data_IF_606662545791
#
_entry.id   IF_606662545791
#
_cell.length_a   1.000
_cell.length_b   1.000
_cell.length_c   1.000
_cell.angle_alpha   90.00
_cell.angle_beta   90.00
_cell.angle_gamma   90.00
#
_symmetry.space_group_name_H-M   'P 1'
#
loop_
_entity.id
_entity.type
_entity.pdbx_description
1 polymer ?
#
# COMPACT_ATOMS: atom_id res chain seq x y z
N UNK A 1 19.29 -36.83 -21.79
CA UNK A 1 19.93 -37.04 -20.47
C UNK A 1 19.12 -35.94 -19.85
N UNK A 2 17.86 -35.93 -19.20
CA UNK A 2 17.13 -36.83 -18.86
C UNK A 2 15.74 -36.18 -18.88
N UNK A 3 14.79 -36.54 -19.70
CA UNK A 3 13.27 -36.41 -20.16
C UNK A 3 12.18 -37.01 -19.36
N UNK A 4 12.05 -35.88 -18.34
CA UNK A 4 10.77 -37.11 -17.63
C UNK A 4 9.44 -36.90 -18.32
N UNK A 5 9.22 -37.66 -18.95
CA UNK A 5 7.71 -38.03 -19.32
C UNK A 5 6.75 -38.35 -18.60
N UNK A 6 5.38 -37.36 -18.24
CA UNK A 6 4.77 -38.05 -17.46
C UNK A 6 3.33 -38.96 -18.28
N UNK A 7 4.00 -40.38 -18.67
CA UNK A 7 3.13 -41.24 -19.55
C UNK A 7 1.65 -41.08 -18.81
N UNK A 8 1.12 -40.93 -19.72
CA UNK A 8 -0.54 -41.03 -19.93
C UNK A 8 -0.79 -42.65 -19.54
N UNK A 9 -1.21 -43.22 -18.58
CA UNK A 9 -1.84 -44.34 -18.06
C UNK A 9 -3.36 -44.53 -18.90
N UNK A 10 -3.19 -45.00 -20.42
CA UNK A 10 -4.63 -45.45 -20.50
C UNK A 10 -4.92 -46.60 -20.44
N UNK A 11 -5.09 -47.44 -19.17
CA UNK A 11 -5.22 -48.80 -19.15
C UNK A 11 -6.49 -49.47 -18.77
N UNK A 12 -7.38 -49.95 -19.88
CA UNK A 12 -8.90 -49.87 -19.34
C UNK A 12 -9.47 -50.84 -18.30
N UNK A 13 -10.29 -50.44 -18.31
CA UNK A 13 -12.19 -51.16 -17.14
C UNK A 13 -12.82 -51.90 -18.57
N UNK A 14 -12.80 -52.82 -19.03
CA UNK A 14 -14.11 -53.10 -19.46
C UNK A 14 -14.89 -53.51 -18.47
N UNK A 15 -16.65 -53.33 -18.91
CA UNK A 15 -18.05 -53.54 -18.07
C UNK A 15 -17.91 -54.41 -17.17
N UNK A 16 -17.79 -53.62 -16.13
CA UNK A 16 -19.02 -54.08 -14.75
C UNK A 16 -19.48 -52.49 -14.08
N UNK A 17 -20.48 -53.08 -13.83
CA UNK A 17 -21.60 -51.58 -13.49
C UNK A 17 -21.21 -51.09 -12.23
N UNK A 18 -21.20 -49.68 -12.42
CA UNK A 18 -20.54 -48.96 -10.86
C UNK A 18 -21.29 -47.81 -11.29
N UNK A 19 -22.21 -47.45 -9.89
CA UNK A 19 -22.97 -46.06 -9.93
C UNK A 19 -22.45 -44.78 -10.23
N UNK A 20 -23.07 -44.07 -10.93
CA UNK A 20 -22.61 -43.03 -11.21
C UNK A 20 -22.08 -42.02 -10.25
N UNK A 21 -20.91 -41.05 -9.32
CA UNK A 21 -20.31 -40.78 -8.41
C UNK A 21 -21.06 -39.53 -8.16
N UNK A 22 -21.79 -39.53 -7.02
CA UNK A 22 -23.00 -38.36 -6.42
C UNK A 22 -22.08 -36.91 -6.90
N UNK A 23 -22.60 -35.98 -7.56
CA UNK A 23 -22.10 -34.96 -7.52
C UNK A 23 -21.23 -33.86 -6.74
N UNK A 24 -20.86 -34.95 -5.56
CA UNK A 24 -20.13 -34.13 -4.75
C UNK A 24 -18.82 -34.85 -4.88
N UNK A 25 -18.33 -35.78 -5.42
CA UNK A 25 -17.33 -36.59 -5.63
C UNK A 25 -16.42 -35.24 -6.87
N UNK A 26 -17.41 -35.09 -7.80
CA UNK A 26 -16.91 -34.45 -9.41
C UNK A 26 -16.16 -32.87 -8.55
N UNK A 27 -16.94 -32.25 -7.45
CA UNK A 27 -16.38 -30.77 -6.64
C UNK A 27 -15.55 -31.25 -5.99
N UNK A 28 -15.32 -32.69 -5.36
CA UNK A 28 -14.56 -32.72 -4.53
C UNK A 28 -12.70 -32.93 -5.54
N UNK A 29 -13.12 -33.86 -6.43
CA UNK A 29 -11.68 -34.05 -8.09
C UNK A 29 -11.52 -31.98 -8.56
N UNK A 30 -12.81 -31.34 -8.51
CA UNK A 30 -12.61 -29.85 -9.08
C UNK A 30 -12.31 -29.21 -7.36
N UNK A 31 -12.03 -29.34 -6.52
CA UNK A 31 -11.31 -28.74 -5.24
C UNK A 31 -10.06 -29.48 -5.22
N UNK A 32 -9.45 -30.27 -6.14
CA UNK A 32 -7.69 -29.86 -5.91
C UNK A 32 -7.59 -28.36 -6.45
N UNK A 33 -7.66 -27.68 -5.36
CA UNK A 33 -7.54 -26.25 -5.00
C UNK A 33 -6.11 -25.56 -5.81
N UNK A 34 -5.81 -25.71 -6.85
CA UNK A 34 -4.75 -24.61 -7.23
C UNK A 34 -4.49 -23.79 -5.95
N UNK A 35 -3.10 -24.60 -4.98
CA UNK A 35 -2.60 -24.24 -3.89
C UNK A 35 -1.42 -22.96 -4.50
N UNK A 36 -1.56 -22.03 -4.68
CA UNK A 36 -0.71 -20.97 -5.43
C UNK A 36 0.05 -20.69 -4.30
N UNK A 37 0.97 -21.57 -3.91
CA UNK A 37 2.40 -21.14 -3.78
C UNK A 37 2.56 -20.05 -3.49
N UNK A 38 2.29 -19.46 -2.18
CA UNK A 38 2.46 -18.10 -1.39
C UNK A 38 4.34 -17.64 -1.90
N UNK A 39 4.48 -16.62 -2.54
CA UNK A 39 5.42 -16.13 -2.95
C UNK A 39 6.44 -15.87 -2.34
N UNK A 40 7.68 -16.21 -2.48
CA UNK A 40 9.02 -16.08 -1.64
C UNK A 40 8.97 -14.84 -0.98
N UNK A 41 9.06 -14.78 -0.09
CA UNK A 41 9.24 -13.50 0.37
C UNK A 41 10.48 -13.07 1.68
N UNK A 42 11.46 -14.01 1.58
CA UNK A 42 12.69 -14.28 2.18
C UNK A 42 13.25 -12.91 1.68
N UNK A 43 14.66 -12.68 2.83
CA UNK A 43 15.46 -11.50 2.70
C UNK A 43 16.15 -12.03 1.31
N UNK A 44 16.82 -13.08 1.18
CA UNK A 44 17.33 -13.74 -0.69
C UNK A 44 16.35 -13.67 -1.50
N UNK A 45 15.35 -14.01 -1.38
CA UNK A 45 14.11 -13.87 -2.43
C UNK A 45 13.90 -12.26 -2.78
N UNK A 46 13.92 -11.06 -2.32
CA UNK A 46 13.76 -9.89 -2.29
C UNK A 46 14.73 -9.56 -3.16
N UNK A 47 16.20 -9.56 -2.02
CA UNK A 47 17.60 -8.97 -2.98
C UNK A 47 17.55 -9.66 -3.94
N UNK A 48 17.65 -10.73 -4.41
CA UNK A 48 17.79 -11.14 -5.82
C UNK A 48 16.60 -11.36 -6.66
N UNK A 49 15.86 -10.86 -6.32
CA UNK A 49 14.49 -10.60 -7.68
C UNK A 49 14.75 -9.57 -8.59
N UNK A 50 14.64 -10.38 -9.21
CA UNK A 50 14.72 -9.36 -10.86
C UNK A 50 13.16 -9.17 -11.74
N UNK A 51 13.30 -8.65 -13.05
CA UNK A 51 12.18 -8.60 -13.82
C UNK A 51 12.14 -9.53 -14.49
N UNK A 52 12.99 -10.24 -15.20
CA UNK A 52 12.58 -11.74 -15.95
C UNK A 52 11.76 -12.56 -15.15
N UNK A 53 12.30 -12.83 -13.63
CA UNK A 53 11.76 -13.80 -12.81
C UNK A 53 10.14 -13.08 -12.65
N UNK A 54 10.19 -11.91 -12.08
CA UNK A 54 8.80 -11.47 -11.99
C UNK A 54 7.92 -11.69 -13.28
N UNK A 55 8.10 -11.29 -14.48
CA UNK A 55 6.96 -11.89 -15.87
C UNK A 55 7.12 -13.10 -15.85
N UNK A 56 7.87 -13.67 -15.59
CA UNK A 56 8.12 -15.20 -15.45
C UNK A 56 6.72 -15.95 -14.89
N UNK A 57 6.94 -15.15 -13.11
CA UNK A 57 5.54 -15.60 -11.82
C UNK A 57 4.38 -14.99 -12.75
N UNK A 58 4.30 -13.81 -12.88
CA UNK A 58 3.50 -13.41 -13.74
C UNK A 58 2.05 -14.05 -14.69
N UNK A 59 3.05 -14.38 -15.81
CA UNK A 59 3.12 -15.44 -16.86
C UNK A 59 1.87 -16.46 -16.72
N UNK A 60 3.18 -17.41 -15.44
CA UNK A 60 2.90 -18.43 -14.79
C UNK A 60 1.35 -18.59 -14.03
N UNK A 61 1.12 -17.06 -13.51
CA UNK A 61 0.06 -17.07 -12.46
C UNK A 61 -1.40 -17.22 -13.69
N UNK A 62 -0.80 -15.87 -14.82
CA UNK A 62 -1.99 -15.92 -15.79
C UNK A 62 -2.59 -17.22 -16.29
N UNK A 63 -1.65 -18.14 -16.64
CA UNK A 63 -1.22 -19.56 -17.05
C UNK A 63 -2.53 -20.50 -16.62
N UNK A 64 -2.26 -20.22 -15.23
CA UNK A 64 -3.19 -20.91 -14.03
C UNK A 64 -3.91 -20.90 -13.78
N UNK A 65 -4.22 -19.50 -13.97
CA UNK A 65 -5.91 -19.00 -13.86
C UNK A 65 -6.48 -19.01 -15.60
N UNK A 66 -6.40 -19.09 -16.11
CA UNK A 66 -6.49 -19.43 -17.44
C UNK A 66 -7.16 -21.04 -17.71
N UNK A 67 -6.14 -22.04 -17.38
CA UNK A 67 -6.24 -23.23 -16.78
C UNK A 67 -7.84 -24.09 -15.79
N UNK A 68 -7.31 -22.73 -14.60
CA UNK A 68 -8.56 -23.19 -13.87
C UNK A 68 -9.81 -22.67 -14.22
N UNK A 69 -9.89 -21.61 -15.17
CA UNK A 69 -11.40 -21.22 -15.81
C UNK A 69 -11.44 -22.15 -17.12
N UNK A 70 -10.95 -22.53 -17.75
CA UNK A 70 -11.31 -23.43 -18.50
C UNK A 70 -11.78 -25.04 -17.88
N UNK A 71 -10.81 -25.05 -16.82
CA UNK A 71 -11.71 -26.38 -15.81
C UNK A 71 -13.50 -26.03 -15.91
N UNK A 72 -13.80 -24.88 -15.48
CA UNK A 72 -15.36 -24.56 -15.04
C UNK A 72 -15.67 -24.59 -15.82
N UNK A 73 -15.36 -24.52 -17.19
CA UNK A 73 -16.03 -24.08 -18.44
C UNK A 73 -16.58 -25.72 -19.35
N UNK A 74 -16.04 -26.91 -18.69
CA UNK A 74 -16.32 -27.95 -19.07
C UNK A 74 -17.78 -28.37 -18.43
N UNK A 75 -18.91 -28.24 -19.34
CA UNK A 75 -20.44 -28.42 -19.40
C UNK A 75 -20.83 -30.15 -18.55
N UNK A 76 -20.75 -30.48 -17.24
CA UNK A 76 -21.23 -31.84 -17.29
C UNK A 76 -22.18 -32.45 -18.18
N UNK A 77 -22.28 -34.01 -18.51
CA UNK A 77 -22.70 -34.28 -19.68
C UNK A 77 -24.63 -34.19 -19.22
N UNK A 78 -24.89 -33.84 -20.14
CA UNK A 78 -26.33 -33.54 -20.00
C UNK A 78 -26.75 -35.12 -19.44
N UNK A 79 -27.38 -34.80 -18.54
CA UNK A 79 -28.69 -36.18 -17.83
C UNK A 79 -30.15 -35.61 -18.20
N UNK A 80 -30.26 -36.30 -19.46
CA UNK A 80 -31.55 -36.61 -20.02
C UNK A 80 -33.11 -35.98 -18.70
N UNK A 81 -33.88 -35.63 -18.84
CA UNK A 81 -34.69 -35.05 -18.51
C UNK A 81 -36.01 -35.71 -17.76
N UNK A 82 -36.61 -35.91 -16.51
CA UNK A 82 -38.06 -36.11 -16.48
C UNK A 82 -38.81 -35.47 -15.85
N UNK A 83 -39.81 -34.48 -16.14
CA UNK A 83 -40.60 -33.38 -15.30
C UNK A 83 -41.25 -34.12 -14.14
N UNK A 84 -40.78 -33.72 -13.25
CA UNK A 84 -42.28 -33.84 -12.08
C UNK A 84 -42.14 -33.15 -10.70
N UNK A 85 -43.40 -32.29 -10.27
CA UNK A 85 -42.95 -32.11 -8.76
C UNK A 85 -42.67 -30.38 -8.44
N UNK A 86 -44.14 -29.92 -8.67
CA UNK A 86 -44.20 -28.43 -7.75
C UNK A 86 -44.56 -28.77 -6.13
N UNK A 87 -43.53 -28.10 -5.46
CA UNK A 87 -44.43 -27.66 -4.06
C UNK A 87 -43.40 -26.17 -3.97
N UNK A 88 -44.22 -25.10 -3.75
CA UNK A 88 -44.19 -23.87 -3.06
C UNK A 88 -43.84 -23.48 -2.05
N UNK A 89 -42.86 -23.10 -1.35
CA UNK A 89 -42.85 -22.19 0.10
C UNK A 89 -41.80 -21.42 -0.29
N UNK A 90 -42.55 -20.23 0.06
CA UNK A 90 -42.03 -18.77 0.28
C UNK A 90 -41.15 -18.77 2.04
N UNK A 91 -40.26 -18.83 2.18
CA UNK A 91 -39.20 -18.26 2.81
C UNK A 91 -38.34 -17.00 3.28
N UNK A 92 -38.27 -16.87 4.13
CA UNK A 92 -37.82 -15.29 3.87
C UNK A 92 -36.11 -14.71 2.90
N UNK A 93 -36.43 -14.09 2.64
CA UNK A 93 -35.38 -13.24 1.87
C UNK A 93 -33.83 -12.71 2.93
N UNK A 94 -33.34 -12.99 3.61
CA UNK A 94 -31.95 -13.31 4.45
C UNK A 94 -30.96 -12.67 3.39
N UNK A 95 -30.48 -11.59 3.06
CA UNK A 95 -29.07 -10.90 2.21
C UNK A 95 -28.22 -12.39 2.36
N UNK A 96 -28.32 -13.20 1.18
CA UNK A 96 -27.45 -14.37 0.94
C UNK A 96 -25.83 -13.63 1.40
N UNK A 97 -25.12 -13.64 2.06
CA UNK A 97 -23.63 -13.25 2.50
C UNK A 97 -23.07 -13.00 0.75
N UNK A 98 -22.30 -11.62 0.61
CA UNK A 98 -22.06 -11.57 -0.96
C UNK A 98 -21.02 -12.45 -1.17
N UNK A 99 -20.82 -12.95 -2.21
CA UNK A 99 -19.50 -13.89 -2.62
C UNK A 99 -18.13 -13.54 -2.50
N UNK A 100 -17.31 -13.92 -0.91
CA UNK A 100 -16.04 -13.77 -0.82
C UNK A 100 -15.39 -13.78 -1.98
N UNK A 101 -14.90 -13.02 -2.79
CA UNK A 101 -13.54 -13.07 -3.86
C UNK A 101 -12.97 -13.44 -2.92
N UNK A 102 -12.59 -15.02 -3.91
CA UNK A 102 -11.47 -15.67 -3.82
C UNK A 102 -9.67 -14.31 -3.70
N UNK A 103 -9.24 -15.37 -2.98
CA UNK A 103 -7.65 -14.28 -2.71
C UNK A 103 -7.01 -14.52 -3.70
N UNK A 104 -6.81 -13.79 -5.00
CA UNK A 104 -5.89 -13.98 -5.94
C UNK A 104 -4.39 -13.71 -5.70
N UNK A 105 -3.72 -14.18 -7.13
CA UNK A 105 -2.71 -13.84 -6.57
C UNK A 105 -1.78 -12.76 -6.65
N UNK A 106 -2.48 -11.73 -7.09
CA UNK A 106 -2.70 -10.13 -7.11
C UNK A 106 -2.54 -9.89 -5.70
N UNK A 107 -3.39 -10.29 -4.86
CA UNK A 107 -3.54 -10.38 -3.60
C UNK A 107 -2.27 -10.30 -2.54
N UNK A 108 -1.47 -10.71 -2.76
CA UNK A 108 -0.22 -11.45 -2.33
C UNK A 108 1.19 -10.34 -2.72
N UNK A 109 1.74 -10.45 -1.19
CA UNK A 109 3.20 -9.24 -1.67
C UNK A 109 4.09 -9.90 -3.03
N UNK A 110 4.75 -9.23 -3.32
CA UNK A 110 5.70 -9.94 -4.53
C UNK A 110 7.12 -9.82 -4.24
N UNK A 111 8.09 -10.21 -4.25
CA UNK A 111 9.40 -10.09 -3.56
C UNK A 111 9.90 -9.37 -4.58
N UNK A 112 9.46 -9.17 -6.08
CA UNK A 112 9.89 -8.20 -6.98
C UNK A 112 9.53 -6.84 -6.71
N UNK A 113 7.77 -6.60 -6.30
CA UNK A 113 7.63 -5.45 -5.98
C UNK A 113 7.56 -4.63 -4.70
N UNK A 114 8.42 -5.57 -3.72
CA UNK A 114 8.95 -5.24 -1.92
C UNK A 114 10.27 -4.80 -2.89
N UNK A 115 11.41 -5.09 -4.38
CA UNK A 115 12.69 -4.80 -4.16
C UNK A 115 12.48 -3.57 -4.89
N UNK A 116 11.36 -3.01 -6.05
CA UNK A 116 10.95 -2.13 -6.67
C UNK A 116 10.39 -1.31 -5.87
N UNK A 117 9.74 -1.40 -5.02
CA UNK A 117 9.09 -0.30 -4.28
C UNK A 117 9.84 0.36 -3.63
N UNK A 118 10.87 -0.37 -3.19
CA UNK A 118 12.50 0.19 -2.03
C UNK A 118 13.11 0.78 -2.38
N UNK A 119 13.55 -0.04 -4.43
CA UNK A 119 14.07 1.52 -5.20
C UNK A 119 13.42 2.31 -5.34
N UNK A 120 12.30 2.69 -5.56
CA UNK A 120 11.97 3.58 -6.04
C UNK A 120 11.51 4.79 -4.95
N UNK A 121 11.43 4.20 -3.49
CA UNK A 121 11.24 4.81 -2.33
C UNK A 121 13.25 5.78 -1.98
N UNK A 122 13.86 5.11 -2.49
CA UNK A 122 15.39 5.09 -2.23
C UNK A 122 15.75 6.43 -3.85
N UNK A 123 15.25 6.39 -4.67
CA UNK A 123 15.05 7.35 -5.72
C UNK A 123 13.97 8.74 -5.28
N UNK A 124 13.69 8.74 -4.47
CA UNK A 124 12.77 9.92 -4.17
C UNK A 124 11.53 9.52 -5.06
N UNK A 125 11.00 8.41 -5.57
CA UNK A 125 9.89 8.37 -6.54
C UNK A 125 8.93 7.27 -5.57
N UNK A 126 8.21 8.05 -4.47
CA UNK A 126 7.96 7.20 -3.66
C UNK A 126 6.46 6.83 -3.84
N UNK A 127 6.23 5.38 -3.52
CA UNK A 127 5.16 4.39 -3.65
C UNK A 127 4.31 4.42 -2.72
N UNK A 128 4.53 5.56 -1.41
CA UNK A 128 3.99 5.29 -0.25
C UNK A 128 4.24 4.57 0.51
N UNK A 129 3.25 3.57 1.18
CA UNK A 129 3.60 2.80 1.77
C UNK A 129 4.47 1.12 0.62
N UNK A 130 5.36 0.77 1.33
CA UNK A 130 5.93 -0.59 0.26
C UNK A 130 5.65 -1.78 0.97
N UNK A 131 4.20 -2.16 0.87
CA UNK A 131 3.25 -3.03 0.72
C UNK A 131 3.29 -4.60 -0.10
N UNK A 132 4.14 -4.28 -1.45
CA UNK A 132 4.69 -5.82 -2.47
C UNK A 132 3.75 -5.78 -2.92
N UNK A 133 2.40 -4.84 -3.55
CA UNK A 133 1.62 -4.97 -4.13
C UNK A 133 1.84 -4.29 -5.44
N UNK A 134 1.34 -4.99 -6.69
CA UNK A 134 0.46 -3.79 -7.64
C UNK A 134 -0.65 -3.18 -7.54
N UNK A 135 -0.12 -1.72 -6.96
CA UNK A 135 -1.31 -0.98 -6.71
C UNK A 135 -0.75 0.55 -6.80
N UNK A 136 -2.16 1.19 -7.46
CA UNK A 136 -1.61 2.27 -8.34
C UNK A 136 -0.63 3.31 -7.71
N UNK A 137 -0.55 3.31 -6.26
CA UNK A 137 0.61 4.27 -5.81
C UNK A 137 1.91 3.57 -6.30
N UNK A 138 2.15 2.17 -6.35
CA UNK A 138 3.43 1.69 -7.31
C UNK A 138 3.30 1.99 -8.53
N UNK A 139 2.06 2.18 -9.06
CA UNK A 139 2.01 2.58 -10.59
C UNK A 139 2.67 3.68 -10.71
N UNK A 140 2.12 5.00 -9.95
CA UNK A 140 2.35 6.29 -10.05
C UNK A 140 4.32 6.30 -9.62
N UNK A 141 4.48 5.94 -8.75
CA UNK A 141 6.09 5.42 -8.08
C UNK A 141 6.94 5.03 -9.92
N UNK A 142 6.31 4.15 -10.78
CA UNK A 142 7.25 3.63 -11.99
C UNK A 142 7.30 5.03 -12.92
N UNK A 143 5.73 5.51 -12.81
CA UNK A 143 5.67 6.61 -14.01
C UNK A 143 6.34 8.17 -13.71
N UNK A 144 6.36 8.20 -12.40
CA UNK A 144 7.39 9.24 -11.47
C UNK A 144 9.09 9.27 -11.76
N UNK A 145 9.54 8.09 -11.29
CA UNK A 145 10.58 7.52 -11.91
C UNK A 145 11.19 7.42 -13.07
N UNK A 146 10.21 7.10 -14.09
CA UNK A 146 10.28 7.37 -15.18
C UNK A 146 10.64 8.68 -15.94
N UNK A 147 9.73 9.26 -15.68
CA UNK A 147 9.89 11.18 -15.87
C UNK A 147 11.53 11.76 -15.28
N UNK A 148 11.47 11.24 -13.99
CA UNK A 148 13.00 11.59 -13.37
C UNK A 148 14.02 11.29 -13.93
N UNK A 149 13.86 10.18 -15.03
CA UNK A 149 15.04 9.76 -15.74
C UNK A 149 14.96 9.80 -16.80
N UNK A 150 13.80 10.68 -17.66
CA UNK A 150 13.98 10.86 -19.25
C UNK A 150 14.06 9.78 -20.10
N UNK A 151 12.70 8.64 -19.32
CA UNK A 151 12.39 7.33 -19.67
C UNK A 151 11.05 7.45 -20.38
N UNK A 152 10.68 6.34 -21.42
CA UNK A 152 9.51 5.89 -22.10
C UNK A 152 8.25 6.03 -20.56
N UNK A 153 7.61 7.62 -20.65
CA UNK A 153 6.63 6.94 -19.50
C UNK A 153 5.25 5.90 -19.88
N UNK A 154 5.49 5.02 -18.45
CA UNK A 154 4.89 3.88 -18.31
C UNK A 154 4.57 3.55 -17.23
N UNK A 155 3.29 3.44 -16.30
CA UNK A 155 2.91 3.36 -15.41
C UNK A 155 3.33 1.17 -15.16
N UNK A 156 3.40 0.86 -15.56
CA UNK A 156 4.40 -0.50 -15.75
C UNK A 156 5.92 -0.71 -15.42
N UNK A 157 6.78 -2.02 -14.77
CA UNK A 157 7.50 -1.86 -14.73
C UNK A 157 8.08 -2.51 -16.57
N UNK A 158 9.49 -2.00 -16.81
CA UNK A 158 9.76 -2.27 -17.73
C UNK A 158 11.38 -2.77 -17.68
N UNK A 159 11.72 -3.24 -19.03
CA UNK A 159 13.52 -3.47 -18.57
C UNK A 159 14.49 -2.65 -18.61
N UNK A 160 13.66 -1.17 -19.20
CA UNK A 160 14.54 0.30 -18.71
C UNK A 160 14.44 0.70 -17.89
N UNK A 161 13.56 0.74 -16.91
CA UNK A 161 13.35 0.86 -16.17
C UNK A 161 14.06 0.24 -15.16
N UNK A 162 14.17 -0.61 -14.96
CA UNK A 162 14.70 -1.97 -14.04
C UNK A 162 16.25 -2.03 -14.16
N UNK A 163 16.91 -1.59 -15.37
CA UNK A 163 18.15 -1.68 -15.72
C UNK A 163 18.68 -0.50 -14.75
N UNK A 164 18.11 0.80 -14.73
CA UNK A 164 18.34 2.06 -14.04
C UNK A 164 18.00 1.90 -12.72
N UNK A 165 17.18 1.57 -12.26
CA UNK A 165 17.00 1.36 -10.30
C UNK A 165 18.07 -0.10 -10.26
N UNK A 166 18.32 -1.15 -10.50
CA UNK A 166 19.20 -2.24 -10.54
C UNK A 166 20.38 -1.53 -10.65
N UNK A 167 20.55 -0.28 -10.76
CA UNK A 167 22.40 -0.36 -10.66
C UNK A 167 22.58 0.25 -8.89
N UNK A 168 21.43 0.30 -8.35
CA UNK A 168 22.02 -0.15 -7.23
C UNK A 168 21.39 -1.30 -6.35
N UNK A 169 22.50 -1.41 -6.65
CA UNK A 169 23.01 -3.08 -5.95
C UNK A 169 23.17 -3.70 -4.69
N UNK A 170 22.59 -2.50 -3.50
CA UNK A 170 22.88 -2.59 -1.82
C UNK A 170 21.60 -3.34 -1.94
N UNK A 171 21.91 -4.21 -0.71
CA UNK A 171 20.54 -4.79 -0.13
C UNK A 171 19.32 -3.82 0.30
N UNK A 172 17.95 -4.44 -0.27
CA UNK A 172 16.89 -3.42 -0.66
C UNK A 172 16.19 -3.83 1.58
N UNK A 173 16.25 -5.28 1.61
CA UNK A 173 15.67 -5.55 3.22
C UNK A 173 16.87 -6.08 3.83
N UNK A 174 16.94 -6.16 4.95
CA UNK A 174 17.73 -6.53 6.07
C UNK A 174 17.35 -6.53 7.61
N UNK A 175 18.34 -7.88 8.15
CA UNK A 175 17.89 -7.89 9.66
C UNK A 175 18.08 -6.22 10.79
N UNK A 176 17.15 -5.50 10.82
CA UNK A 176 17.25 -5.00 12.34
C UNK A 176 16.84 -5.39 13.51
N UNK A 177 17.93 -5.50 14.17
CA UNK A 177 17.75 -6.13 15.60
C UNK A 177 17.24 -4.62 16.67
N UNK A 178 16.02 -5.73 17.20
CA UNK A 178 14.85 -4.49 17.83
C UNK A 178 15.48 -4.28 19.40
N UNK A 179 15.83 -2.95 19.97
CA UNK A 179 16.57 -2.64 20.60
C UNK A 179 15.97 -2.59 21.89
N UNK A 180 16.51 -2.05 23.31
CA UNK A 180 16.04 -1.97 24.66
C UNK A 180 15.26 -0.72 23.96
N UNK A 181 16.01 0.87 23.41
CA UNK A 181 15.50 1.69 23.12
C UNK A 181 14.09 2.00 22.48
N UNK A 182 14.05 1.30 21.48
CA UNK A 182 12.64 0.72 20.77
C UNK A 182 11.78 0.32 21.72
N UNK A 183 11.97 -0.71 22.17
CA UNK A 183 10.98 -0.42 23.19
C UNK A 183 10.79 -0.09 24.39
N UNK A 184 11.07 0.86 24.80
CA UNK A 184 11.32 2.18 25.65
C UNK A 184 10.61 3.65 25.24
N UNK A 185 10.61 3.26 23.77
CA UNK A 185 9.51 4.20 23.39
C UNK A 185 8.15 4.55 24.10
N UNK A 186 7.15 5.35 24.37
CA UNK A 186 6.17 5.71 24.12
C UNK A 186 5.24 5.29 23.72
N UNK A 187 4.20 3.71 23.73
CA UNK A 187 3.40 3.98 22.82
C UNK A 187 2.01 3.48 23.73
N UNK A 188 0.83 4.30 23.03
CA UNK A 188 -0.64 4.42 22.83
C UNK A 188 -1.19 2.98 22.32
N UNK A 189 -1.33 1.80 22.83
CA UNK A 189 -1.93 0.81 22.68
C UNK A 189 -3.25 0.54 22.27
N UNK A 190 -4.45 1.75 22.74
CA UNK A 190 -5.61 2.07 22.69
C UNK A 190 -5.95 3.40 22.07
N UNK A 191 -5.32 3.32 20.57
CA UNK A 191 -5.77 5.10 20.18
C UNK A 191 -7.53 4.99 19.83
N UNK A 192 -7.80 5.72 20.42
CA UNK A 192 -9.60 6.58 19.98
C UNK A 192 -9.88 6.97 18.80
N UNK A 193 -10.70 6.75 18.08
CA UNK A 193 -11.09 7.40 16.88
C UNK A 193 -12.34 8.54 17.13
N UNK A 194 -12.50 9.04 18.08
CA UNK A 194 -13.03 10.12 18.76
C UNK A 194 -12.65 11.35 19.16
N UNK A 195 -12.61 12.41 18.61
CA UNK A 195 -12.00 13.54 19.15
C UNK A 195 -11.60 14.20 20.01
N UNK A 196 -12.91 14.09 20.99
CA UNK A 196 -12.96 14.56 22.48
C UNK A 196 -12.59 13.34 23.00
N UNK A 197 -11.88 11.96 23.00
CA UNK A 197 -11.51 10.94 23.75
C UNK A 197 -9.57 11.22 23.29
N UNK A 198 -9.35 11.61 22.15
CA UNK A 198 -7.95 11.95 21.78
C UNK A 198 -7.71 12.88 22.39
N UNK A 199 -8.18 14.39 22.71
CA UNK A 199 -7.80 15.54 23.16
C UNK A 199 -7.79 15.38 24.75
N UNK A 200 -8.45 14.22 25.68
CA UNK A 200 -7.74 13.81 26.35
C UNK A 200 -6.25 13.00 26.37
N UNK A 201 -5.76 12.69 25.83
CA UNK A 201 -4.81 11.69 25.86
C UNK A 201 -3.63 12.55 25.91
N UNK A 202 -2.50 12.38 26.54
CA UNK A 202 -1.05 13.31 27.06
C UNK A 202 -0.46 13.39 25.55
N UNK A 203 -0.65 12.49 24.35
CA UNK A 203 0.57 12.44 23.26
C UNK A 203 -0.31 11.24 22.42
N UNK A 204 -0.56 11.40 20.96
CA UNK A 204 -0.90 10.32 20.01
C UNK A 204 0.37 9.75 19.66
N UNK A 205 0.59 9.02 20.11
CA UNK A 205 2.10 8.30 20.08
C UNK A 205 1.77 6.62 19.12
N UNK A 206 2.87 6.12 18.71
CA UNK A 206 2.72 4.94 17.78
C UNK A 206 1.62 3.85 19.05
N UNK A 207 0.85 2.86 18.45
CA UNK A 207 0.29 2.04 19.21
C UNK A 207 1.24 0.77 19.83
N UNK A 208 2.02 0.76 18.88
CA UNK A 208 3.42 -0.73 19.65
C UNK A 208 4.63 -0.48 18.15
N UNK A 209 4.99 -1.39 18.58
CA UNK A 209 6.96 -1.14 18.29
C UNK A 209 6.35 -2.03 16.81
N UNK A 210 5.03 -2.09 16.19
CA UNK A 210 5.30 -2.63 14.79
C UNK A 210 5.09 -1.43 13.80
N UNK A 211 3.60 -0.76 14.24
CA UNK A 211 3.71 0.61 14.06
C UNK A 211 4.65 1.49 14.16
N UNK A 212 5.42 1.76 14.77
CA UNK A 212 6.71 2.69 15.04
C UNK A 212 7.81 2.27 13.58
N UNK A 213 8.05 1.24 13.87
CA UNK A 213 9.21 0.20 12.51
C UNK A 213 8.56 0.44 11.64
N UNK A 214 7.47 -0.02 11.29
CA UNK A 214 6.88 0.08 9.86
C UNK A 214 6.45 1.74 9.39
N UNK A 215 6.27 2.21 10.13
CA UNK A 215 6.96 4.41 9.86
C UNK A 215 7.77 4.30 9.54
N UNK A 216 9.42 4.20 10.41
CA UNK A 216 10.47 4.40 10.49
C UNK A 216 11.11 3.62 8.70
N UNK A 217 11.04 2.84 8.56
CA UNK A 217 11.13 2.10 7.41
C UNK A 217 10.24 2.09 6.44
N UNK A 218 9.41 3.20 6.29
CA UNK A 218 8.26 3.28 5.18
C UNK A 218 7.56 2.02 4.72
N UNK A 219 7.43 1.09 5.17
CA UNK A 219 6.43 -0.27 5.16
C UNK A 219 4.88 -0.23 5.58
N UNK A 220 3.92 -0.44 5.23
CA UNK A 220 2.98 -0.97 5.61
C UNK A 220 3.06 -2.01 6.80
N UNK A 221 2.34 -2.12 7.37
CA UNK A 221 2.24 -2.84 8.89
C UNK A 221 2.14 -4.37 8.62
N UNK A 222 1.08 -4.63 7.67
CA UNK A 222 0.95 -6.28 7.29
C UNK A 222 2.11 -6.52 6.85
N UNK A 223 2.84 -5.94 5.40
CA UNK A 223 4.04 -6.17 5.21
C UNK A 223 5.09 -6.47 6.73
N UNK A 224 5.37 -5.69 6.79
CA UNK A 224 6.16 -5.50 8.11
C UNK A 224 6.04 -6.98 9.06
N UNK A 225 4.89 -7.46 9.23
CA UNK A 225 4.36 -8.46 10.10
C UNK A 225 4.41 -9.94 9.41
N UNK A 226 3.90 -10.03 8.19
CA UNK A 226 4.74 -10.86 7.17
C UNK A 226 5.68 -11.12 6.75
N UNK A 227 6.49 -10.62 6.75
CA UNK A 227 7.92 -10.33 6.59
C UNK A 227 8.45 -10.82 7.72
N UNK A 228 7.77 -11.18 9.05
CA UNK A 228 8.03 -11.43 10.18
C UNK A 228 7.63 -12.22 11.14
N UNK A 229 7.10 -13.64 10.22
CA UNK A 229 5.80 -14.59 11.01
C UNK A 229 5.77 -14.74 12.06
N UNK A 230 6.69 -14.68 12.53
CA UNK A 230 7.64 -15.59 13.93
C UNK A 230 7.48 -14.52 15.09
N UNK A 231 7.79 -12.92 14.43
CA UNK A 231 8.33 -12.02 15.63
C UNK A 231 7.14 -11.12 16.52
N UNK A 232 7.53 -11.18 17.83
CA UNK A 232 6.57 -10.81 18.63
C UNK A 232 6.66 -9.27 18.82
N UNK A 233 7.82 -8.66 18.21
CA UNK A 233 7.89 -7.05 18.52
C UNK A 233 7.95 -6.54 19.52
N UNK A 234 8.10 -7.01 20.49
CA UNK A 234 8.45 -7.05 22.61
C UNK A 234 9.76 -7.10 22.88
N UNK A 235 10.79 -7.76 22.05
CA UNK A 235 11.73 -8.25 22.88
C UNK A 235 13.20 -7.93 22.16
N UNK A 236 13.40 -7.11 23.00
CA UNK A 236 15.07 -6.62 22.69
C UNK A 236 15.70 -8.13 21.95
N UNK A 237 16.50 -7.58 20.93
CA UNK A 237 17.29 -8.57 20.07
C UNK A 237 16.76 -9.59 19.01
N UNK A 238 15.58 -9.84 19.12
CA UNK A 238 14.64 -9.84 18.20
C UNK A 238 15.53 -9.38 16.46
N UNK A 239 15.59 -10.49 15.49
CA UNK A 239 15.89 -9.95 14.25
C UNK A 239 14.48 -10.02 13.29
N UNK A 240 14.56 -8.69 13.39
CA UNK A 240 13.47 -8.17 12.15
C UNK A 240 14.07 -8.07 10.78
N UNK A 241 13.26 -8.49 9.91
CA UNK A 241 13.60 -8.47 8.36
C UNK A 241 12.70 -7.13 7.95
N UNK A 242 13.62 -5.96 7.94
CA UNK A 242 12.53 -4.45 7.30
C UNK A 242 12.99 -4.00 5.68
N UNK A 243 12.71 -3.39 5.35
CA UNK A 243 13.34 -2.28 4.12
C UNK A 243 14.36 -1.83 4.55
N UNK A 244 15.40 -1.26 3.59
CA UNK A 244 16.21 -0.11 3.68
C UNK A 244 16.26 1.18 3.12
N UNK A 245 15.24 2.12 3.65
CA UNK A 245 14.80 3.44 3.11
C UNK A 245 15.93 3.62 2.54
N UNK A 246 15.80 4.80 1.22
CA UNK A 246 17.20 5.66 0.97
C UNK A 246 17.69 6.80 1.66
N UNK A 247 18.59 7.18 2.04
CA UNK A 247 18.85 8.74 2.19
C UNK A 247 17.83 9.38 1.78
N UNK A 248 17.47 10.59 2.77
CA UNK A 248 16.37 11.80 2.21
C UNK A 248 17.12 12.54 1.76
N UNK A 249 16.68 13.25 0.42
CA UNK A 249 16.75 14.23 -0.27
C UNK A 249 17.54 15.79 0.56
N UNK A 250 18.45 15.71 -0.26
CA UNK A 250 18.71 17.24 -0.01
C UNK A 250 18.72 18.58 -0.21
N UNK A 251 18.51 18.53 -2.02
CA UNK A 251 18.45 19.72 -2.17
C UNK A 251 17.27 20.67 -2.09
N UNK A 252 17.09 21.71 -1.86
CA UNK A 252 16.09 22.67 -1.22
C UNK A 252 15.13 22.60 -2.90
N UNK A 253 14.03 22.81 -2.40
CA UNK A 253 13.05 23.00 -3.40
C UNK A 253 12.53 24.11 -3.32
N UNK A 254 12.76 24.65 -4.99
CA UNK A 254 11.65 25.91 -5.18
C UNK A 254 10.43 26.16 -5.59
N UNK A 255 10.05 25.35 -6.12
CA UNK A 255 8.93 24.68 -6.65
C UNK A 255 7.49 23.79 -6.16
N UNK A 256 7.12 23.17 -5.81
CA UNK A 256 5.97 22.46 -5.65
C UNK A 256 4.62 22.47 -6.48
N UNK A 257 4.11 20.80 -7.04
CA UNK A 257 3.00 20.96 -7.86
C UNK A 257 2.12 20.39 -7.19
N UNK A 258 0.81 20.15 -6.37
CA UNK A 258 0.00 19.74 -6.54
C UNK A 258 -0.86 19.38 -7.37
N UNK A 259 -0.85 18.15 -7.94
CA UNK A 259 -2.05 17.41 -9.24
C UNK A 259 -3.15 17.14 -8.73
N UNK A 260 -4.36 17.57 -8.66
CA UNK A 260 -5.33 16.95 -8.35
C UNK A 260 -6.15 16.13 -8.56
N UNK A 261 -5.69 15.69 -10.41
CA UNK A 261 -6.31 14.70 -11.03
C UNK A 261 -5.26 13.77 -11.07
N UNK A 262 -4.25 13.31 -10.52
CA UNK A 262 -3.25 12.32 -10.14
C UNK A 262 -3.58 12.10 -8.79
N UNK A 263 -3.80 12.60 -7.88
CA UNK A 263 -3.31 12.41 -6.30
C UNK A 263 -1.68 12.27 -6.17
N UNK A 264 -0.99 13.63 -6.79
CA UNK A 264 0.64 13.75 -6.49
C UNK A 264 0.79 14.88 -5.74
N UNK A 265 1.94 14.94 -5.30
CA UNK A 265 2.58 16.02 -4.92
C UNK A 265 4.36 15.94 -5.70
N UNK A 266 4.52 16.58 -6.41
CA UNK A 266 5.76 16.64 -7.02
C UNK A 266 6.94 18.37 -7.09
N UNK A 267 7.95 17.57 -6.12
CA UNK A 267 9.07 18.94 -5.68
C UNK A 267 10.06 19.19 -6.41
N UNK A 268 9.85 20.78 -6.69
CA UNK A 268 11.46 20.59 -8.11
C UNK A 268 12.38 21.85 -7.41
N UNK A 269 13.57 21.55 -7.90
CA UNK A 269 14.81 22.57 -7.56
C UNK A 269 14.47 23.50 -8.09
N UNK A 270 15.65 24.45 -7.63
CA UNK A 270 15.50 25.65 -8.62
C UNK A 270 15.63 25.83 -10.21
N UNK A 271 16.43 24.26 -10.36
CA UNK A 271 16.43 23.98 -11.90
C UNK A 271 15.60 22.93 -12.41
N UNK A 272 14.38 23.46 -12.02
CA UNK A 272 13.35 22.41 -13.01
C UNK A 272 13.95 21.03 -12.74
N UNK A 273 14.76 20.40 -11.81
CA UNK A 273 14.53 18.77 -11.74
C UNK A 273 13.86 18.71 -10.59
N UNK A 274 13.30 17.18 -10.99
CA UNK A 274 12.36 16.84 -9.72
C UNK A 274 13.61 16.10 -8.58
N UNK A 275 13.10 16.65 -7.21
CA UNK A 275 14.00 16.54 -6.22
C UNK A 275 13.05 15.04 -5.27
N UNK A 276 11.82 15.30 -5.44
CA UNK A 276 10.61 14.33 -5.01
C UNK A 276 9.42 14.37 -5.41
N UNK A 277 8.82 13.45 -5.44
CA UNK A 277 7.66 12.83 -6.12
C UNK A 277 6.77 12.25 -4.90
N UNK A 278 5.60 12.08 -4.60
CA UNK A 278 5.23 11.60 -3.65
C UNK A 278 3.35 11.00 -4.26
N UNK A 279 2.43 10.13 -4.27
CA UNK A 279 1.50 10.29 -3.58
C UNK A 279 0.89 11.37 -2.54
N UNK A 280 -0.20 11.38 -3.06
CA UNK A 280 -0.91 12.31 -2.10
C UNK A 280 -2.57 12.31 -2.38
N UNK A 281 -3.01 11.70 -0.60
CA UNK A 281 -4.11 12.43 -0.52
C UNK A 281 -4.78 14.16 -0.50
N UNK A 282 -5.51 14.50 -1.87
CA UNK A 282 -5.74 15.61 -1.69
C UNK A 282 -7.16 15.94 -1.74
N UNK A 283 -7.98 16.98 -1.47
CA UNK A 283 -9.24 17.37 -0.87
C UNK A 283 -10.47 17.14 -2.21
N UNK A 284 -11.34 16.52 -1.80
CA UNK A 284 -12.51 15.56 -2.58
C UNK A 284 -13.24 17.40 -3.26
N UNK A 285 -14.52 17.39 -4.43
CA UNK A 285 -14.82 18.38 -4.90
C UNK A 285 -16.06 18.77 -3.38
N UNK A 286 -16.56 17.85 -2.24
CA UNK A 286 -17.07 18.34 -1.36
C UNK A 286 -16.43 19.53 -0.38
N UNK A 287 -15.20 18.91 -0.37
CA UNK A 287 -14.04 19.90 0.30
C UNK A 287 -12.66 20.17 0.02
N UNK A 288 -13.01 21.10 -1.46
CA UNK A 288 -11.70 21.12 -2.26
C UNK A 288 -10.62 21.47 -1.60
N UNK A 289 -9.54 21.05 -1.94
CA UNK A 289 -8.25 21.91 -1.66
C UNK A 289 -8.39 23.25 -2.43
N UNK A 290 -6.95 24.07 -2.37
CA UNK A 290 -7.39 25.57 -2.63
C UNK A 290 -7.07 25.75 -4.68
N UNK A 291 -7.16 26.41 -5.15
CA UNK A 291 -6.85 26.42 -6.04
C UNK A 291 -5.83 28.02 -6.44
N UNK A 292 -4.80 27.34 -7.47
CA UNK A 292 -3.88 28.95 -7.81
C UNK A 292 -2.99 28.37 -6.94
N UNK A 293 -1.91 29.65 -6.75
CA UNK A 293 -0.56 29.97 -6.16
C UNK A 293 -0.39 29.97 -5.22
N UNK A 294 0.26 29.98 -3.88
CA UNK A 294 0.52 29.76 -1.91
C UNK A 294 2.23 29.94 -2.20
N UNK A 295 2.32 30.43 -0.66
CA UNK A 295 4.00 29.98 -0.31
C UNK A 295 3.98 28.78 0.91
N UNK A 296 5.22 28.40 1.11
CA UNK A 296 5.15 27.74 2.03
C UNK A 296 5.60 29.10 3.11
N UNK A 297 4.77 28.87 4.30
CA UNK A 297 4.94 29.82 5.62
C UNK A 297 6.00 29.37 6.71
N UNK A 298 6.22 28.16 6.83
CA UNK A 298 7.20 27.31 7.74
C UNK A 298 6.93 26.08 7.91
N UNK A 299 6.74 25.01 8.59
CA UNK A 299 6.83 23.70 9.06
C UNK A 299 6.74 23.67 10.16
N UNK A 300 6.35 22.39 10.89
CA UNK A 300 6.64 22.02 12.09
C UNK A 300 6.44 20.89 12.52
N UNK A 301 7.45 20.16 12.95
CA UNK A 301 7.31 18.66 13.49
C UNK A 301 6.72 18.55 14.93
N UNK A 302 5.97 17.35 15.02
CA UNK A 302 5.01 17.01 15.81
C UNK A 302 3.98 17.95 16.75
N UNK A 303 3.47 18.37 15.38
CA UNK A 303 2.32 19.58 15.51
C UNK A 303 0.90 19.38 16.70
N UNK A 304 0.34 20.42 17.64
CA UNK A 304 -0.77 20.12 18.15
C UNK A 304 -1.91 20.08 16.92
N UNK A 305 -3.29 19.78 16.76
CA UNK A 305 -3.98 19.82 16.01
C UNK A 305 -5.35 20.55 17.17
N UNK A 306 -5.66 21.83 16.38
CA UNK A 306 -7.00 22.93 16.69
C UNK A 306 -7.91 22.27 15.70
N UNK A 307 -8.88 21.63 16.37
CA UNK A 307 -9.97 21.24 15.65
C UNK A 307 -10.98 22.61 16.27
N UNK A 308 -12.33 22.52 15.31
CA UNK A 308 -13.35 23.85 14.95
C UNK A 308 -14.33 22.99 14.61
N UNK A 309 -14.89 22.78 15.17
CA UNK A 309 -16.58 22.10 14.36
C UNK A 309 -17.21 23.26 13.73
N UNK A 310 -17.18 24.56 13.86
CA UNK A 310 -17.43 25.19 13.22
C UNK A 310 -17.59 26.04 12.00
N UNK A 311 -15.61 25.43 12.10
CA UNK A 311 -14.63 25.96 10.34
C UNK A 311 -14.54 24.65 10.08
N UNK A 312 -14.01 23.25 10.34
CA UNK A 312 -13.42 22.46 9.75
C UNK A 312 -14.39 21.72 9.02
N UNK A 313 -15.26 20.94 10.64
CA UNK A 313 -15.88 19.68 10.20
C UNK A 313 -16.21 18.95 11.53
N UNK A 314 -17.63 18.98 11.09
CA UNK A 314 -18.14 18.17 12.58
C UNK A 314 -17.65 16.35 12.89
N UNK A 315 -17.20 16.07 13.71
CA UNK A 315 -16.02 15.02 13.78
C UNK A 315 -16.92 13.97 15.13
N UNK A 316 -18.19 13.01 14.72
CA UNK A 316 -18.56 12.45 15.69
C UNK A 316 -19.74 13.53 15.93
N UNK A 317 -19.79 13.67 17.55
CA UNK A 317 -20.73 14.78 18.02
C UNK A 317 -19.88 15.82 19.01
N UNK A 318 -18.84 16.05 18.57
CA UNK A 318 -17.79 16.49 19.10
C UNK A 318 -18.63 18.13 18.69
N UNK A 319 -18.78 18.51 19.43
CA UNK A 319 -19.53 20.51 19.60
C UNK A 319 -18.79 21.55 19.40
N UNK A 320 -17.37 21.33 20.41
CA UNK A 320 -16.92 22.05 21.59
C UNK A 320 -15.29 22.53 20.55
N UNK A 321 -14.84 23.02 20.42
CA UNK A 321 -13.10 23.25 20.41
C UNK A 321 -12.42 22.56 20.97
N UNK A 322 -11.30 21.86 20.52
CA UNK A 322 -10.55 20.79 20.88
C UNK A 322 -9.17 21.27 20.39
N UNK A 323 -8.05 20.97 21.56
CA UNK A 323 -6.62 20.77 21.34
C UNK A 323 -6.71 19.29 21.15
N UNK A 324 -5.91 18.89 20.05
CA UNK A 324 -5.53 17.64 20.10
C UNK A 324 -4.03 17.47 20.44
N UNK A 325 -3.22 16.49 20.98
CA UNK A 325 -1.68 16.49 21.85
C UNK A 325 -1.17 16.10 20.35
N UNK A 326 -0.15 16.51 20.42
CA UNK A 326 0.75 16.26 19.02
C UNK A 326 0.74 14.20 18.91
N UNK A 327 1.54 14.15 17.89
CA UNK A 327 2.04 13.03 17.66
C UNK A 327 1.86 12.28 15.54
N UNK A 328 2.60 11.22 15.67
CA UNK A 328 2.23 10.61 14.68
C UNK A 328 1.16 10.36 14.28
N UNK A 329 0.20 9.47 15.21
CA UNK A 329 -0.97 9.14 14.98
C UNK A 329 -2.09 10.51 15.08
N UNK A 330 -1.51 11.45 15.09
CA UNK A 330 -2.96 13.13 15.26
C UNK A 330 -3.72 13.17 14.19
N UNK A 331 -4.39 14.13 13.73
CA UNK A 331 -4.83 14.28 12.32
C UNK A 331 -4.42 14.58 11.50
N UNK A 332 -3.38 15.75 11.92
CA UNK A 332 -1.99 15.93 10.83
C UNK A 332 -0.90 15.34 11.29
N UNK A 333 -0.59 14.09 11.70
CA UNK A 333 0.16 13.61 11.75
C UNK A 333 1.66 13.92 11.88
N UNK A 334 3.04 13.59 11.94
CA UNK A 334 4.04 13.70 12.15
C UNK A 334 4.70 14.96 12.42
N UNK A 335 4.12 15.67 10.85
CA UNK A 335 4.40 16.70 10.38
C UNK A 335 3.66 17.96 9.63
N UNK A 336 3.57 19.06 9.72
CA UNK A 336 2.74 20.00 9.11
C UNK A 336 3.76 21.08 8.49
N UNK A 337 3.30 21.44 7.40
CA UNK A 337 3.75 22.49 6.43
C UNK A 337 2.36 22.96 6.18
N UNK A 338 2.62 24.51 6.47
CA UNK A 338 1.92 25.58 6.54
C UNK A 338 1.92 26.47 5.21
N UNK A 339 0.94 26.47 4.99
CA UNK A 339 0.78 27.08 3.06
C UNK A 339 -0.14 28.97 3.50
N UNK A 340 0.17 29.54 2.41
CA UNK A 340 -0.31 31.22 2.52
C UNK A 340 -1.91 31.44 2.91
N UNK A 341 -2.24 30.29 2.34
CA UNK A 341 -4.00 30.19 2.54
C UNK A 341 -3.97 29.67 4.01
N UNK A 342 -4.91 30.38 4.74
CA UNK A 342 -5.53 30.53 6.45
C UNK A 342 -5.69 28.81 6.24
N UNK A 343 -5.20 28.22 7.09
CA UNK A 343 -6.03 26.66 7.53
C UNK A 343 -5.65 25.52 6.46
N UNK A 344 -4.56 26.16 5.57
CA UNK A 344 -4.42 24.32 4.67
C UNK A 344 -2.83 24.56 4.74
N UNK A 345 -2.55 23.48 4.59
CA UNK A 345 -1.00 22.59 4.66
C UNK A 345 -0.57 21.75 3.72
N UNK A 346 0.36 20.82 3.59
CA UNK A 346 0.91 19.67 3.38
C UNK A 346 1.36 19.08 4.74
N UNK A 347 0.74 17.36 5.37
CA UNK A 347 1.08 17.05 5.88
C UNK A 347 0.83 15.78 5.90
N UNK A 348 1.21 15.06 7.19
CA UNK A 348 1.72 13.46 7.48
C UNK A 348 0.10 12.93 7.72
N UNK A 349 0.19 11.72 7.91
CA UNK A 349 -1.20 11.19 8.59
C UNK A 349 -1.00 10.08 9.41
N UNK A 350 -1.93 9.64 10.40
CA UNK A 350 -1.67 8.66 11.19
C UNK A 350 -2.10 6.91 10.26
N UNK A 351 -2.89 7.33 9.05
CA UNK A 351 -3.25 6.19 8.10
C UNK A 351 -2.32 6.11 6.54
N UNK A 352 -0.91 6.04 6.92
CA UNK A 352 -0.36 6.02 5.34
C UNK A 352 -0.64 4.93 4.46
N UNK A 353 -1.28 4.18 4.45
CA UNK A 353 -2.00 2.91 4.02
C UNK A 353 -3.14 3.76 3.36
N UNK A 354 -3.63 4.82 3.39
CA UNK A 354 -4.92 5.16 3.08
C UNK A 354 -4.63 6.17 1.31
N UNK A 355 -3.17 6.50 1.89
CA UNK A 355 -2.67 8.02 1.00
C UNK A 355 -3.08 7.70 -0.42
N UNK A 356 -4.11 8.53 -1.24
CA UNK A 356 -4.82 8.21 -2.74
C UNK A 356 -5.38 7.28 -2.47
N UNK A 357 -6.35 6.61 -1.40
CA UNK A 357 -7.30 5.81 -1.36
C UNK A 357 -8.77 6.03 -0.89
N UNK A 358 -8.23 7.35 -0.16
CA UNK A 358 -9.38 8.45 0.35
C UNK A 358 -9.19 9.45 -0.31
N UNK A 359 -10.57 10.44 0.35
CA UNK A 359 -10.24 12.34 0.06
C UNK A 359 -10.08 12.56 1.42
N UNK A 360 -9.64 13.89 1.15
CA UNK A 360 -9.42 14.62 2.59
C UNK A 360 -10.01 15.70 2.44
N UNK A 361 -10.45 16.13 3.68
CA UNK A 361 -11.30 17.38 4.05
C UNK A 361 -10.48 19.14 3.75
N UNK A 362 -9.58 18.73 2.69
CA UNK A 362 -9.43 19.77 2.20
C UNK A 362 -7.88 20.38 2.22
N UNK A 363 -7.00 20.07 2.70
CA UNK A 363 -5.39 19.41 2.83
C UNK A 363 -4.81 18.50 2.06
N UNK A 364 -3.65 18.63 1.84
CA UNK A 364 -2.95 17.65 1.22
C UNK A 364 -1.99 16.67 1.93
N UNK A 365 -2.19 15.41 2.21
CA UNK A 365 -1.45 14.46 2.99
C UNK A 365 -1.12 13.79 2.52
N UNK A 366 -0.07 13.52 3.04
CA UNK A 366 1.21 12.46 2.31
C UNK A 366 1.77 11.26 3.92
N UNK A 367 2.22 10.56 3.67
CA UNK A 367 2.90 9.71 4.48
C UNK A 367 3.66 10.62 5.64
N UNK A 368 3.96 10.34 6.53
CA UNK A 368 4.60 11.12 8.07
C UNK A 368 6.28 11.12 7.07
N UNK A 369 6.60 10.22 6.74
CA UNK A 369 7.89 10.49 6.65
C UNK A 369 8.46 11.23 4.73
N UNK A 370 7.10 11.07 4.14
CA UNK A 370 7.32 11.87 2.95
C UNK A 370 7.00 13.36 3.19
N UNK A 371 6.54 13.45 4.43
CA UNK A 371 6.38 14.77 4.75
C UNK A 371 7.51 15.45 5.48
N UNK A 372 8.20 14.80 6.89
CA UNK A 372 9.13 15.14 7.03
C UNK A 372 10.66 15.52 5.82
N UNK A 373 10.32 13.85 4.63
CA UNK A 373 11.47 14.80 4.04
C UNK A 373 11.16 16.02 3.34
N UNK A 374 9.77 16.37 2.81
CA UNK A 374 9.64 17.39 2.03
C UNK A 374 9.97 18.80 3.13
N UNK A 375 9.70 18.74 4.65
CA UNK A 375 9.54 19.76 5.17
C UNK A 375 11.09 20.30 5.56
N UNK A 376 12.20 19.09 5.33
CA UNK A 376 13.38 19.56 5.17
C UNK A 376 14.35 19.94 4.12
N UNK A 377 13.11 20.14 2.67
CA UNK A 377 13.58 20.57 1.33
C UNK A 377 12.98 22.15 1.28
N UNK A 378 12.12 22.56 1.90
CA UNK A 378 11.02 23.68 1.75
C UNK A 378 11.91 24.72 2.19
N UNK A 379 11.38 25.99 1.78
CA UNK A 379 11.93 27.02 2.02
C UNK A 379 10.63 28.47 2.21
N UNK A 380 10.71 28.92 3.47
CA UNK A 380 9.79 29.33 4.20
C UNK A 380 9.69 31.04 3.18
N UNK A 381 8.62 31.15 2.77
CA UNK A 381 8.56 32.18 2.27
C UNK A 381 9.18 32.44 0.70
N UNK A 382 9.92 30.89 0.37
CA UNK A 382 10.19 31.36 -1.14
C UNK A 382 9.95 29.86 -1.77
N UNK A 383 9.39 28.83 -1.50
CA UNK A 383 8.85 27.47 -1.90
C UNK A 383 8.09 28.05 -2.43
N UNK A 384 7.88 28.16 -3.54
CA UNK A 384 6.25 28.15 -4.36
C UNK A 384 5.55 26.60 -4.12
N UNK A 385 3.76 27.08 -3.83
CA UNK A 385 3.05 25.73 -4.05
C UNK A 385 2.32 25.81 -5.14
N UNK A 386 2.04 25.07 -6.06
CA UNK A 386 0.92 25.57 -7.24
C UNK A 386 -0.03 24.51 -6.94
N UNK A 387 -1.13 24.46 -7.11
CA UNK A 387 -2.31 23.73 -7.05
C UNK A 387 -2.72 23.43 -8.62
N UNK A 388 -2.72 22.05 -9.08
CA UNK A 388 -3.24 22.17 -10.58
C UNK A 388 -3.97 21.00 -10.87
N UNK A 389 -5.58 21.66 -11.34
CA UNK A 389 -6.50 20.91 -11.78
C UNK A 389 -6.26 20.06 -12.36
#
# INVERSE_FOLDING_TARGET
MKSTLITTALAGFLLAGTAIPPKAAWAQEATTAIAVALPDVSEQAINAADFEGWKARREAARTGLDEAQAVLEIDPPEAGGNPDESVADKADAAAAPEPQKSAEPEDFPDPFLIRLQILLDRAHASPGVIDGLDGENTRKAIAAYAMMNDLDLSDEPSAALWEKLAADAATVVQPYILTEQDLAERFVPVMPTDYGELAKLDWLGFRDAAEMLAERFHMDETLLRRLNPGATFAKAGEALLVAEPGAVPQTKVARIVVDKSKGELIAYGADDQIVLISPATIGSDGTPSPSGTMKVNGSAPDPTYEYNPDKNFKQGENHEKLTLPAGPNGPVGAMWIDLSKPTYGIHGTPEPSKIDKSASHGCVRLTNWDAQALAGLVQPARTVVEFKE
#
